data_IF_060956173126
#
_entry.id   IF_060956173126
#
_cell.length_a   1.000
_cell.length_b   1.000
_cell.length_c   1.000
_cell.angle_alpha   90.00
_cell.angle_beta   90.00
_cell.angle_gamma   90.00
#
_symmetry.space_group_name_H-M   'P 1'
#
loop_
_entity.id
_entity.type
_entity.pdbx_description
1 polymer ?
#
# COMPACT_ATOMS: atom_id res chain seq x y z
N UNK A 1 16.76 -13.94 3.44
CA UNK A 1 16.58 -14.19 2.16
C UNK A 1 16.52 -15.10 1.33
N UNK A 2 16.28 -16.20 1.15
CA UNK A 2 16.72 -17.61 0.09
C UNK A 2 16.97 -16.68 -1.72
N UNK A 3 17.78 -17.19 -1.96
CA UNK A 3 18.21 -16.87 -3.29
C UNK A 3 17.23 -16.96 -4.29
N UNK A 4 16.44 -18.45 -4.08
CA UNK A 4 15.38 -18.67 -5.20
C UNK A 4 14.37 -17.17 -4.76
N UNK A 5 14.07 -16.54 -4.55
CA UNK A 5 13.63 -15.36 -4.50
C UNK A 5 14.00 -13.98 -4.93
N UNK A 6 15.24 -14.32 -5.29
CA UNK A 6 16.26 -13.25 -5.81
C UNK A 6 16.22 -13.71 -7.12
N UNK A 7 16.16 -14.85 -7.60
CA UNK A 7 15.44 -15.36 -9.00
C UNK A 7 14.26 -14.91 -9.50
N UNK A 8 13.09 -15.02 -8.76
CA UNK A 8 12.03 -14.83 -9.35
C UNK A 8 11.82 -13.58 -9.51
N UNK A 9 12.14 -12.46 -8.50
CA UNK A 9 12.54 -11.39 -8.50
C UNK A 9 13.14 -11.19 -9.84
N UNK A 10 14.06 -11.68 -10.62
CA UNK A 10 15.23 -11.49 -11.81
C UNK A 10 14.11 -11.66 -12.62
N UNK A 11 13.54 -12.93 -12.51
CA UNK A 11 12.41 -13.73 -14.04
C UNK A 11 11.46 -12.48 -14.17
N UNK A 12 10.89 -11.66 -13.37
CA UNK A 12 9.53 -11.34 -13.38
C UNK A 12 9.64 -9.50 -13.36
N UNK A 13 11.41 -9.77 -13.41
CA UNK A 13 11.77 -7.94 -13.99
C UNK A 13 11.28 -7.06 -14.95
N UNK A 14 10.97 -7.75 -15.70
CA UNK A 14 10.95 -7.48 -17.05
C UNK A 14 9.23 -7.40 -17.59
N UNK A 15 9.12 -8.24 -16.39
CA UNK A 15 7.10 -8.44 -16.64
C UNK A 15 6.36 -7.28 -15.63
N UNK A 16 6.91 -6.34 -14.61
CA UNK A 16 6.84 -5.20 -13.90
C UNK A 16 6.89 -3.85 -14.66
N UNK A 17 8.80 -3.38 -15.10
CA UNK A 17 9.12 -2.84 -15.40
C UNK A 17 10.07 -2.89 -17.01
N UNK A 18 9.92 -1.74 -17.70
CA UNK A 18 10.59 -2.27 -19.29
C UNK A 18 12.12 -2.42 -19.09
N UNK A 19 13.19 -3.49 -19.73
CA UNK A 19 13.96 -3.01 -20.28
C UNK A 19 14.79 -1.39 -20.38
N UNK A 20 14.07 -0.54 -20.80
CA UNK A 20 14.79 0.79 -21.45
C UNK A 20 14.57 1.47 -19.68
N UNK A 21 14.18 0.93 -18.83
CA UNK A 21 14.14 1.88 -17.52
C UNK A 21 15.53 1.01 -16.82
N UNK A 22 15.11 -0.25 -16.56
CA UNK A 22 15.71 -1.22 -15.75
C UNK A 22 17.32 -1.36 -16.40
N UNK A 23 17.87 -1.09 -17.36
CA UNK A 23 19.02 -1.08 -17.73
C UNK A 23 19.77 -0.07 -17.75
N UNK A 24 19.54 0.95 -17.84
CA UNK A 24 20.22 2.62 -17.47
C UNK A 24 20.25 2.99 -16.05
N UNK A 25 19.04 2.23 -14.96
CA UNK A 25 19.20 2.06 -13.87
C UNK A 25 20.30 1.22 -13.14
N UNK A 26 20.36 0.35 -13.78
CA UNK A 26 21.24 -1.00 -12.97
C UNK A 26 22.73 -0.35 -13.42
N UNK A 27 22.77 0.00 -14.56
CA UNK A 27 24.09 0.30 -15.25
C UNK A 27 24.85 1.64 -14.66
N UNK A 28 23.91 2.58 -14.15
CA UNK A 28 24.19 3.92 -13.14
C UNK A 28 24.66 3.66 -11.77
N UNK A 29 23.56 2.38 -11.18
CA UNK A 29 24.21 2.27 -9.67
C UNK A 29 25.62 1.61 -9.44
N UNK A 30 25.90 0.69 -10.64
CA UNK A 30 27.30 -0.43 -10.75
C UNK A 30 28.01 0.51 -10.73
N UNK A 31 28.11 1.62 -11.21
CA UNK A 31 29.38 3.36 -11.01
C UNK A 31 29.07 3.72 -10.42
N UNK A 32 28.10 3.50 -8.86
CA UNK A 32 28.68 4.70 -7.86
C UNK A 32 29.54 3.92 -7.15
N UNK A 33 29.75 5.22 -6.14
CA UNK A 33 30.58 4.67 -4.72
C UNK A 33 29.60 4.27 -3.53
N UNK A 34 30.06 4.42 -2.27
CA UNK A 34 28.95 4.82 -1.11
C UNK A 34 28.03 5.86 -1.13
N UNK A 35 28.42 6.67 -1.68
CA UNK A 35 27.64 7.94 -1.67
C UNK A 35 26.75 8.42 -2.29
N UNK A 36 25.23 8.57 -1.71
CA UNK A 36 23.84 8.57 -2.36
C UNK A 36 24.49 9.55 -3.88
N UNK A 37 24.01 9.50 -4.78
CA UNK A 37 23.61 10.08 -6.43
C UNK A 37 22.36 9.78 -6.31
N UNK A 38 21.81 11.05 -7.45
CA UNK A 38 20.52 10.87 -8.13
C UNK A 38 20.73 9.70 -9.13
N UNK A 39 20.02 8.35 -9.02
CA UNK A 39 19.29 7.56 -9.71
C UNK A 39 19.38 7.59 -11.94
N UNK A 40 18.45 8.62 -11.73
CA UNK A 40 17.64 8.45 -12.80
C UNK A 40 17.45 10.56 -13.04
N UNK A 41 17.79 10.93 -14.17
CA UNK A 41 17.85 12.81 -14.65
C UNK A 41 16.43 12.91 -14.68
N UNK A 42 15.42 12.29 -15.18
CA UNK A 42 13.88 12.28 -14.70
C UNK A 42 13.36 12.13 -13.02
N UNK A 43 14.08 11.82 -12.22
CA UNK A 43 13.39 11.71 -10.94
C UNK A 43 14.50 12.73 -10.07
N UNK A 44 14.00 13.29 -9.34
CA UNK A 44 14.55 14.46 -8.82
C UNK A 44 14.67 13.91 -7.10
N UNK A 45 14.06 13.53 -6.57
CA UNK A 45 14.22 12.67 -5.20
C UNK A 45 14.96 11.35 -4.94
N UNK A 46 14.79 10.21 -6.05
CA UNK A 46 15.06 9.32 -5.83
C UNK A 46 16.95 9.35 -6.32
N UNK A 47 17.31 8.98 -4.85
CA UNK A 47 19.08 8.80 -4.47
C UNK A 47 19.27 7.41 -4.47
N UNK A 48 20.63 7.27 -4.78
CA UNK A 48 21.05 5.51 -4.63
C UNK A 48 22.42 5.77 -4.54
N UNK A 49 23.21 4.45 -3.57
CA UNK A 49 24.55 4.27 -4.11
C UNK A 49 24.71 2.96 -4.98
N UNK A 50 25.88 2.25 -4.26
CA UNK A 50 26.14 1.08 -4.90
C UNK A 50 25.82 -0.30 -4.54
N UNK A 51 24.95 0.00 -3.54
CA UNK A 51 23.89 -1.07 -2.71
C UNK A 51 22.43 -1.28 -2.79
N UNK A 52 22.28 0.06 -3.94
CA UNK A 52 21.10 0.08 -3.60
C UNK A 52 19.95 -0.73 -4.58
N UNK A 53 20.48 -1.16 -5.88
CA UNK A 53 20.26 -2.01 -6.75
C UNK A 53 20.07 -3.54 -6.14
N UNK A 54 21.01 -3.97 -5.16
CA UNK A 54 20.65 -5.27 -4.01
C UNK A 54 19.86 -5.09 -2.88
N UNK A 55 19.91 -3.42 -2.48
CA UNK A 55 18.54 -3.28 -1.61
C UNK A 55 16.94 -3.83 -2.07
N UNK A 56 17.10 -3.06 -3.25
CA UNK A 56 15.67 -3.11 -4.16
C UNK A 56 15.20 -4.24 -4.11
N UNK A 57 16.48 -5.39 -5.06
CA UNK A 57 15.75 -6.55 -5.08
C UNK A 57 15.61 -7.67 -3.76
N UNK A 58 16.34 -7.00 -2.97
CA UNK A 58 15.91 -8.05 -1.48
C UNK A 58 15.45 -7.55 -0.51
N UNK A 59 14.41 -6.60 -0.73
CA UNK A 59 13.31 -6.01 -0.17
C UNK A 59 11.93 -6.57 -1.43
N UNK A 60 12.17 -6.59 -2.76
CA UNK A 60 11.00 -6.88 -3.54
C UNK A 60 10.95 -8.79 -3.13
N UNK A 61 11.83 -9.45 -2.73
CA UNK A 61 12.42 -10.89 -2.87
C UNK A 61 11.95 -11.19 -1.23
N UNK A 62 12.04 -9.97 -0.40
CA UNK A 62 11.30 -10.57 0.80
C UNK A 62 9.87 -10.46 0.86
N UNK A 63 9.30 -9.62 0.37
CA UNK A 63 7.41 -9.79 -0.19
C UNK A 63 7.38 -10.84 -0.49
N UNK A 64 7.98 -11.44 -1.60
CA UNK A 64 7.93 -12.82 -2.54
C UNK A 64 7.63 -14.00 -1.50
N UNK A 65 8.56 -13.68 -0.64
CA UNK A 65 8.94 -14.90 0.10
C UNK A 65 7.44 -14.92 1.37
N UNK A 66 7.44 -13.39 1.65
CA UNK A 66 6.51 -13.42 2.68
C UNK A 66 4.66 -14.32 1.94
N UNK A 67 4.78 -13.42 0.25
CA UNK A 67 3.46 -14.12 -0.35
C UNK A 67 3.35 -15.76 -0.24
N UNK A 68 4.65 -16.55 -0.34
CA UNK A 68 4.09 -17.98 -0.14
C UNK A 68 4.03 -18.57 1.38
N UNK A 69 3.95 -17.71 2.12
CA UNK A 69 4.17 -18.02 3.70
C UNK A 69 2.37 -18.03 3.56
N UNK A 70 1.59 -16.89 3.35
CA UNK A 70 0.27 -16.68 3.18
C UNK A 70 -0.42 -17.71 2.33
N UNK A 71 0.46 -17.59 0.78
CA UNK A 71 -0.37 -18.70 -0.08
C UNK A 71 -0.62 -20.22 0.58
N UNK A 72 0.35 -20.38 1.23
CA UNK A 72 0.45 -21.72 1.65
C UNK A 72 -0.22 -22.15 3.08
N UNK A 73 -0.60 -21.01 3.60
CA UNK A 73 -1.39 -21.14 5.12
C UNK A 73 -0.26 -21.22 6.06
N UNK A 74 1.07 -21.26 5.83
CA UNK A 74 1.80 -20.82 7.48
C UNK A 74 1.77 -19.26 8.41
N UNK A 75 1.14 -18.72 7.36
CA UNK A 75 0.90 -17.49 8.12
C UNK A 75 -0.80 -16.94 7.34
N UNK A 76 -1.68 -16.29 8.12
CA UNK A 76 -2.86 -15.63 7.98
C UNK A 76 -2.37 -14.50 7.47
N UNK A 77 -1.30 -13.44 7.62
CA UNK A 77 -1.08 -12.47 7.69
C UNK A 77 0.14 -12.47 7.36
N UNK A 78 0.86 -11.61 6.82
CA UNK A 78 2.42 -11.22 7.14
C UNK A 78 2.69 -9.90 6.70
N UNK A 79 3.67 -9.08 7.52
CA UNK A 79 4.26 -8.02 6.83
C UNK A 79 5.76 -7.66 7.08
N UNK A 80 5.89 -7.02 5.85
CA UNK A 80 7.30 -7.04 5.06
C UNK A 80 7.86 -5.58 5.35
N UNK A 81 8.45 -5.34 6.67
CA UNK A 81 9.23 -4.37 6.85
C UNK A 81 10.26 -4.03 6.23
N UNK A 82 10.34 -3.17 4.76
CA UNK A 82 11.33 -3.84 3.78
C UNK A 82 11.50 -1.98 3.42
N UNK A 83 12.99 -1.97 3.02
CA UNK A 83 13.31 -0.70 2.20
C UNK A 83 14.38 -0.83 1.20
N UNK A 84 14.16 -0.28 0.10
CA UNK A 84 13.41 1.09 -0.45
C UNK A 84 11.84 0.25 -0.40
N UNK A 85 11.12 1.33 -0.47
CA UNK A 85 9.71 1.10 -0.68
C UNK A 85 9.62 1.08 -1.94
N UNK A 86 8.16 0.75 -2.84
CA UNK A 86 8.10 0.60 -4.27
C UNK A 86 6.96 1.44 -4.82
N UNK A 87 5.86 1.71 -4.48
CA UNK A 87 4.58 2.64 -5.31
C UNK A 87 4.57 3.23 -5.95
N UNK A 88 5.75 4.13 -5.63
CA UNK A 88 6.31 5.34 -6.98
C UNK A 88 6.91 4.71 -8.08
N UNK A 89 7.88 3.36 -8.08
CA UNK A 89 8.47 2.91 -9.16
C UNK A 89 7.60 2.66 -10.19
N UNK A 90 7.12 3.00 -11.36
CA UNK A 90 6.18 3.54 -12.49
C UNK A 90 7.06 2.26 -13.41
N UNK A 91 6.55 1.63 -14.72
CA UNK A 91 7.18 0.92 -15.76
C UNK A 91 8.33 1.65 -16.00
N UNK A 92 8.19 2.67 -16.22
CA UNK A 92 9.29 3.41 -17.23
C UNK A 92 10.44 3.92 -16.71
N UNK A 93 9.90 4.51 -15.17
CA UNK A 93 10.40 5.21 -14.21
C UNK A 93 10.75 4.69 -13.06
N UNK A 94 11.42 5.44 -11.83
CA UNK A 94 11.88 5.57 -11.03
C UNK A 94 11.61 7.23 -10.07
N UNK A 95 10.40 7.04 -8.95
CA UNK A 95 10.35 7.81 -7.92
C UNK A 95 10.25 8.13 -7.02
N UNK A 96 9.90 9.04 -6.08
CA UNK A 96 9.73 8.75 -4.64
C UNK A 96 10.57 7.90 -4.05
N UNK A 97 11.58 7.89 -3.89
CA UNK A 97 12.20 6.87 -3.21
C UNK A 97 12.51 5.06 -3.78
N UNK A 98 11.76 4.98 -4.46
CA UNK A 98 11.05 3.70 -5.11
C UNK A 98 11.82 3.19 -6.73
N UNK A 99 12.73 2.29 -6.10
CA UNK A 99 13.62 1.46 -7.65
C UNK A 99 13.25 0.28 -8.49
N UNK A 100 12.07 0.11 -7.59
CA UNK A 100 11.20 -1.63 -7.75
C UNK A 100 9.78 -1.42 -7.18
N UNK A 101 9.09 -1.96 -8.17
CA UNK A 101 7.53 -1.97 -7.23
C UNK A 101 6.96 -2.98 -6.25
N UNK A 102 7.34 -2.98 -4.92
CA UNK A 102 7.38 -4.22 -4.38
C UNK A 102 6.12 -4.81 -4.16
N UNK A 103 5.15 -4.49 -4.50
CA UNK A 103 3.60 -4.57 -4.22
C UNK A 103 3.32 -5.31 -5.80
N UNK A 104 3.41 -4.85 -6.84
CA UNK A 104 3.48 -5.34 -8.16
C UNK A 104 4.07 -6.25 -8.53
N UNK A 105 5.50 -6.63 -7.94
CA UNK A 105 6.18 -7.95 -7.52
C UNK A 105 5.30 -8.88 -7.30
N UNK A 106 4.64 -8.82 -6.07
CA UNK A 106 3.84 -9.85 -5.48
C UNK A 106 2.93 -10.47 -5.98
N UNK A 107 1.79 -9.46 -6.86
CA UNK A 107 0.71 -9.65 -7.43
C UNK A 107 1.14 -9.83 -8.86
N UNK A 108 2.49 -10.03 -9.09
CA UNK A 108 2.86 -10.97 -10.29
C UNK A 108 3.47 -12.49 -10.38
N UNK A 109 3.43 -12.38 -8.97
CA UNK A 109 4.27 -13.67 -8.65
C UNK A 109 2.94 -14.45 -8.00
N UNK A 110 2.67 -13.83 -7.12
CA UNK A 110 0.71 -14.32 -7.17
C UNK A 110 0.16 -15.11 -7.94
N UNK A 111 0.23 -14.28 -9.04
CA UNK A 111 -0.90 -14.58 -10.56
C UNK A 111 0.49 -15.58 -11.16
N UNK A 112 1.81 -15.62 -11.18
CA UNK A 112 2.39 -16.54 -11.73
C UNK A 112 2.29 -18.18 -11.15
N UNK A 113 2.02 -18.15 -9.50
CA UNK A 113 2.28 -19.64 -8.86
C UNK A 113 0.18 -20.10 -8.80
N UNK A 114 -0.28 -18.95 -8.93
CA UNK A 114 -1.94 -19.09 -8.83
C UNK A 114 -2.79 -17.98 -10.05
N UNK A 115 -3.15 -18.44 -11.43
CA UNK A 115 -2.84 -18.09 -12.16
C UNK A 115 -5.05 -17.83 -12.08
N UNK A 116 -5.58 -18.39 -10.98
CA UNK A 116 -6.69 -18.28 -11.05
C UNK A 116 -7.16 -16.80 -9.67
N UNK A 117 -6.12 -16.49 -9.07
CA UNK A 117 -6.31 -16.08 -8.04
C UNK A 117 -6.51 -14.62 -8.34
N UNK A 118 -7.39 -13.92 -7.97
CA UNK A 118 -7.82 -12.51 -7.65
C UNK A 118 -6.97 -11.76 -6.62
N UNK A 119 -5.73 -10.78 -6.67
CA UNK A 119 -5.72 -10.11 -6.06
C UNK A 119 -5.78 -8.49 -5.85
N UNK A 120 -5.82 -8.18 -4.78
CA UNK A 120 -6.40 -6.49 -4.54
C UNK A 120 -5.18 -5.90 -3.71
N UNK A 121 -5.08 -4.93 -4.46
CA UNK A 121 -3.99 -3.87 -3.45
C UNK A 121 -4.63 -2.46 -3.10
N UNK A 122 -4.43 -2.09 -1.71
CA UNK A 122 -5.10 -1.58 -1.03
C UNK A 122 -3.92 -0.65 -0.46
N UNK A 123 -3.87 0.85 -1.43
CA UNK A 123 -2.59 1.71 -0.70
C UNK A 123 -3.29 2.59 0.15
N UNK A 124 -2.34 2.61 1.65
CA UNK A 124 -3.14 3.84 2.16
C UNK A 124 -1.46 5.02 2.65
N UNK A 125 -0.41 4.27 1.94
CA UNK A 125 0.56 5.61 1.85
C UNK A 125 -0.58 7.42 1.67
N UNK A 126 0.00 8.29 1.93
CA UNK A 126 -0.39 9.44 1.76
C UNK A 126 0.03 9.79 0.00
N UNK A 127 1.03 9.60 -0.27
CA UNK A 127 1.10 9.70 -1.47
C UNK A 127 0.32 9.17 -2.59
N UNK A 128 0.12 9.42 -3.78
CA UNK A 128 -0.53 8.57 -4.91
C UNK A 128 0.51 7.29 -5.18
N UNK A 129 -0.06 6.09 -5.15
CA UNK A 129 1.11 4.95 -5.42
C UNK A 129 1.40 4.72 -7.02
N UNK A 130 1.30 6.17 -7.76
CA UNK A 130 1.12 6.28 -9.19
C UNK A 130 1.94 5.07 -9.91
N UNK A 131 3.58 4.68 -9.67
CA UNK A 131 4.15 3.41 -10.18
C UNK A 131 3.17 2.22 -9.96
N UNK A 132 2.33 2.09 -8.88
CA UNK A 132 1.64 0.86 -9.05
C UNK A 132 -0.04 1.34 -10.03
N UNK A 133 -0.59 1.95 -10.03
CA UNK A 133 -1.42 2.64 -11.01
C UNK A 133 -0.29 2.74 -12.52
N UNK A 134 0.25 2.69 -13.19
CA UNK A 134 0.62 2.57 -14.33
C UNK A 134 0.41 1.54 -14.47
N UNK A 135 1.80 0.49 -14.09
CA UNK A 135 2.02 -0.67 -14.26
C UNK A 135 0.26 -1.37 -14.50
N UNK A 136 -0.28 -1.43 -13.39
CA UNK A 136 -1.50 -2.44 -13.41
C UNK A 136 -2.50 -1.75 -14.50
N UNK A 137 -2.14 -0.64 -14.53
CA UNK A 137 -3.02 -0.03 -15.92
C UNK A 137 -2.58 -0.45 -17.31
N UNK A 138 -1.12 -0.64 -17.24
CA UNK A 138 -0.45 -1.06 -18.45
C UNK A 138 -0.87 -2.61 -19.08
N UNK A 139 -0.28 -3.05 -17.61
CA UNK A 139 -0.98 -5.07 -17.33
C UNK A 139 -2.25 -5.25 -17.94
N UNK A 140 -3.29 -4.30 -17.69
CA UNK A 140 -4.69 -4.80 -18.02
C UNK A 140 -5.43 -5.95 -17.55
N UNK A 141 -4.86 -6.05 -16.26
CA UNK A 141 -5.28 -7.26 -15.52
C UNK A 141 -6.68 -7.49 -14.83
N UNK A 142 -7.79 -8.28 -15.10
CA UNK A 142 -8.91 -8.04 -14.91
C UNK A 142 -8.92 -9.11 -13.33
N UNK A 143 -7.68 -9.33 -13.11
CA UNK A 143 -7.79 -10.14 -11.54
C UNK A 143 -7.17 -9.34 -11.21
N UNK A 144 -6.32 -8.13 -11.20
CA UNK A 144 -5.78 -7.51 -10.36
C UNK A 144 -6.74 -6.01 -10.16
N UNK A 145 -7.38 -5.93 -8.91
CA UNK A 145 -7.40 -4.60 -8.36
C UNK A 145 -6.70 -3.49 -7.32
N UNK A 146 -6.47 -2.24 -7.49
CA UNK A 146 -6.04 -1.67 -7.15
C UNK A 146 -6.71 -0.28 -6.96
N UNK A 147 -6.49 0.01 -5.59
CA UNK A 147 -7.53 0.93 -4.70
C UNK A 147 -6.35 1.87 -3.51
N UNK A 148 -6.37 3.42 -4.02
CA UNK A 148 -5.16 3.92 -3.59
C UNK A 148 -6.05 4.71 -2.55
N UNK A 149 -5.50 5.48 -1.11
CA UNK A 149 -6.04 6.80 -0.76
C UNK A 149 -4.68 7.69 -0.69
N UNK A 150 -5.03 9.17 -1.04
CA UNK A 150 -3.83 9.93 -1.21
C UNK A 150 -4.68 11.22 -0.76
N UNK A 151 -3.31 12.13 -0.60
CA UNK A 151 -3.49 14.01 -0.98
C UNK A 151 -4.04 14.00 -2.25
N UNK A 152 -4.29 14.46 -3.28
CA UNK A 152 -4.46 15.57 -4.57
C UNK A 152 -4.67 17.06 -4.14
N UNK A 153 -3.66 17.91 -4.73
CA UNK A 153 -3.99 19.33 -4.58
C UNK A 153 -4.98 19.61 -5.98
N UNK A 154 -6.03 19.66 -5.68
CA UNK A 154 -6.86 20.41 -6.59
C UNK A 154 -6.78 21.98 -7.00
N UNK A 155 -5.51 22.43 -7.34
CA UNK A 155 -4.41 23.38 -8.05
C UNK A 155 -4.98 22.87 -9.56
N UNK A 156 -6.14 22.72 -9.96
CA UNK A 156 -6.60 23.05 -11.25
C UNK A 156 -7.39 22.94 -11.62
N UNK A 157 -7.88 23.90 -11.30
CA UNK A 157 -9.02 25.20 -11.43
C UNK A 157 -8.13 26.37 -12.42
N UNK A 158 -6.69 26.07 -12.45
CA UNK A 158 -6.33 26.76 -13.41
C UNK A 158 -4.79 25.94 -14.02
N UNK A 159 -5.26 25.81 -15.98
CA UNK A 159 -4.74 24.79 -16.55
C UNK A 159 -2.78 25.03 -17.02
N UNK A 160 -2.57 25.79 -16.13
CA UNK A 160 -1.33 26.40 -15.73
C UNK A 160 -0.49 26.18 -14.60
N UNK A 161 -1.33 25.69 -13.29
CA UNK A 161 -0.75 25.46 -12.03
C UNK A 161 0.00 24.19 -11.73
N UNK A 162 0.86 23.35 -12.61
CA UNK A 162 0.73 21.84 -12.03
C UNK A 162 2.15 22.02 -11.15
N UNK A 163 3.00 23.47 -10.61
CA UNK A 163 3.87 23.30 -10.00
C UNK A 163 4.06 23.31 -8.56
N UNK A 164 2.32 23.49 -8.10
CA UNK A 164 2.07 23.45 -6.89
C UNK A 164 1.54 22.50 -6.27
N UNK A 165 1.72 20.86 -6.81
CA UNK A 165 0.82 20.17 -6.33
C UNK A 165 1.32 19.08 -5.40
N UNK A 166 0.94 18.54 -4.79
CA UNK A 166 1.32 17.62 -3.51
C UNK A 166 1.74 16.55 -4.10
N UNK A 167 3.42 15.60 -3.99
CA UNK A 167 4.10 14.91 -5.04
C UNK A 167 2.86 13.53 -4.76
N UNK A 168 3.13 12.76 -6.04
CA UNK A 168 3.61 13.23 -7.17
C UNK A 168 2.99 14.26 -8.12
N UNK A 169 1.68 14.49 -7.98
CA UNK A 169 0.59 15.60 -8.36
C UNK A 169 -0.68 14.72 -10.00
N UNK A 170 -0.32 13.70 -9.58
CA UNK A 170 -1.05 12.90 -10.28
C UNK A 170 -1.89 12.00 -9.62
N UNK A 171 -3.09 10.87 -10.00
CA UNK A 171 -4.01 10.50 -9.57
C UNK A 171 -5.13 11.44 -9.32
N UNK A 172 -6.02 11.47 -10.15
CA UNK A 172 -6.91 12.69 -10.72
C UNK A 172 -7.51 11.27 -10.58
N UNK A 173 -9.32 10.70 -10.44
CA UNK A 173 -10.05 10.20 -10.83
C UNK A 173 -10.78 9.93 -12.27
N UNK A 174 -10.59 11.55 -13.08
CA UNK A 174 -10.75 11.98 -14.51
C UNK A 174 -9.07 10.90 -15.33
N UNK A 175 -8.32 10.92 -14.62
CA UNK A 175 -7.24 10.08 -15.62
C UNK A 175 -7.52 8.60 -15.78
N UNK A 176 -8.42 7.77 -14.67
CA UNK A 176 -9.05 6.63 -14.91
C UNK A 176 -9.90 5.70 -16.01
N UNK A 177 -9.90 6.94 -17.63
CA UNK A 177 -10.90 6.77 -18.22
C UNK A 177 -10.47 5.23 -18.92
N UNK A 178 -11.23 4.36 -18.82
CA UNK A 178 -11.27 2.52 -19.18
C UNK A 178 -10.80 2.04 -18.49
N UNK A 179 -10.23 2.35 -17.14
CA UNK A 179 -9.29 1.73 -16.08
C UNK A 179 -10.11 1.41 -14.76
N UNK A 180 -11.07 -0.16 -15.37
CA UNK A 180 -12.40 -0.21 -14.34
C UNK A 180 -11.49 -1.25 -13.29
N UNK A 181 -10.25 -1.59 -12.90
CA UNK A 181 -9.89 -1.67 -11.83
C UNK A 181 -8.64 -1.17 -10.78
N UNK A 182 -9.13 0.32 -11.16
CA UNK A 182 -7.97 1.13 -10.27
C UNK A 182 -9.06 2.33 -10.10
N UNK A 183 -8.80 2.35 -8.87
CA UNK A 183 -9.71 3.67 -7.80
C UNK A 183 -8.92 4.77 -6.94
N UNK A 184 -8.99 5.75 -7.21
CA UNK A 184 -8.39 6.82 -6.63
C UNK A 184 -9.36 7.63 -5.68
N UNK A 185 -8.49 7.63 -4.15
CA UNK A 185 -9.34 8.44 -3.31
C UNK A 185 -8.80 9.62 -3.01
N UNK A 186 -8.75 10.62 -3.76
CA UNK A 186 -8.04 11.90 -3.47
C UNK A 186 -8.68 12.95 -2.41
N UNK A 187 -8.13 13.37 -1.58
CA UNK A 187 -8.07 14.39 -0.37
C UNK A 187 -7.89 15.70 -0.83
N UNK A 188 -8.65 16.65 -1.10
CA UNK A 188 -8.20 18.21 -1.03
C UNK A 188 -8.16 18.87 0.10
N UNK A 189 -6.84 18.93 0.89
CA UNK A 189 -6.92 19.19 1.97
C UNK A 189 -6.38 18.67 3.00
N UNK A 190 -5.96 18.43 4.17
CA UNK A 190 -6.10 17.64 5.46
C UNK A 190 -6.42 16.24 5.15
N UNK A 191 -5.74 15.37 5.17
CA UNK A 191 -6.25 14.13 5.55
C UNK A 191 -7.13 13.72 7.21
N UNK A 192 -7.80 13.67 6.95
CA UNK A 192 -8.60 13.71 8.32
C UNK A 192 -9.46 12.25 8.53
N UNK A 193 -9.74 11.78 9.53
CA UNK A 193 -10.53 10.30 9.87
C UNK A 193 -11.56 10.27 9.05
N UNK A 194 -12.49 11.24 9.09
CA UNK A 194 -13.85 11.12 7.78
C UNK A 194 -13.10 10.73 6.82
N UNK A 195 -11.91 11.28 5.82
CA UNK A 195 -11.99 11.01 4.87
C UNK A 195 -10.96 9.09 4.15
N UNK A 196 -10.33 8.90 5.73
CA UNK A 196 -10.05 7.40 6.04
C UNK A 196 -11.30 6.64 5.98
N UNK A 197 -12.74 7.67 6.58
CA UNK A 197 -13.14 6.27 6.79
C UNK A 197 -14.14 6.28 5.41
N UNK A 198 -13.98 7.24 4.31
CA UNK A 198 -14.90 7.49 3.30
C UNK A 198 -14.15 6.62 2.06
N UNK A 199 -12.39 6.70 2.74
CA UNK A 199 -11.81 5.49 1.85
C UNK A 199 -12.57 4.09 1.76
N UNK A 200 -12.36 3.95 3.40
CA UNK A 200 -12.05 2.19 3.74
C UNK A 200 -13.70 1.74 3.28
N UNK A 201 -14.55 2.71 3.01
CA UNK A 201 -15.98 2.81 2.83
C UNK A 201 -15.89 2.07 1.17
N UNK A 202 -15.54 2.83 0.43
CA UNK A 202 -15.60 2.85 -1.11
C UNK A 202 -14.62 1.99 -1.20
N UNK A 203 -13.21 1.42 -0.65
CA UNK A 203 -12.52 0.32 -0.86
C UNK A 203 -13.15 -1.09 -0.78
N UNK A 204 -13.98 -0.73 0.56
CA UNK A 204 -14.91 -2.28 0.98
C UNK A 204 -15.67 -2.37 -0.20
N UNK A 205 -16.27 -1.62 -0.57
CA UNK A 205 -17.56 -1.58 -1.44
C UNK A 205 -17.21 -2.71 -2.91
N UNK A 206 -15.78 -2.18 -3.34
CA UNK A 206 -15.30 -2.80 -4.71
C UNK A 206 -14.53 -3.70 -4.41
N UNK A 207 -13.70 -3.76 -3.32
CA UNK A 207 -13.29 -5.41 -2.70
C UNK A 207 -14.42 -6.27 -2.62
N UNK A 208 -15.68 -6.30 -2.11
CA UNK A 208 -17.07 -7.05 -2.39
C UNK A 208 -16.74 -6.98 -3.66
N UNK A 209 -17.42 -6.19 -4.71
CA UNK A 209 -17.46 -6.54 -5.77
C UNK A 209 -16.62 -7.60 -6.65
N UNK A 210 -14.85 -6.97 -6.49
CA UNK A 210 -14.14 -8.09 -6.76
C UNK A 210 -13.51 -9.51 -6.65
N UNK A 211 -14.15 -9.49 -5.23
CA UNK A 211 -13.80 -10.92 -4.71
C UNK A 211 -12.43 -11.41 -4.51
N UNK A 212 -11.21 -10.56 -4.18
CA UNK A 212 -10.23 -10.95 -4.08
C UNK A 212 -9.97 -12.34 -3.61
N UNK A 213 -8.62 -13.03 -3.75
CA UNK A 213 -8.96 -14.32 -3.03
C UNK A 213 -7.31 -13.99 -1.52
N UNK A 214 -7.11 -12.99 -2.18
CA UNK A 214 -5.55 -12.50 -1.08
C UNK A 214 -5.69 -10.78 -1.29
N UNK A 215 -5.48 -10.55 -0.20
CA UNK A 215 -5.36 -8.14 -0.52
C UNK A 215 -3.43 -8.60 -0.01
N UNK A 216 -3.23 -7.48 -0.97
CA UNK A 216 -1.40 -6.70 -0.62
C UNK A 216 -2.21 -5.63 -0.30
N UNK A 217 -1.30 -4.84 1.17
CA UNK A 217 -1.57 -3.72 1.57
C UNK A 217 -0.05 -2.86 1.30
N UNK A 218 -0.08 -1.34 0.78
CA UNK A 218 0.80 -0.96 0.07
C UNK A 218 1.21 0.38 1.80
N UNK A 219 1.79 0.12 2.43
CA UNK A 219 1.94 0.47 4.20
C UNK A 219 2.31 1.53 4.27
N UNK A 220 2.43 2.56 3.82
CA UNK A 220 2.87 4.07 4.24
C UNK A 220 2.27 4.63 5.31
N UNK A 221 2.98 5.29 6.35
CA UNK A 221 2.84 5.43 7.96
C UNK A 221 2.88 7.31 7.85
N UNK A 222 3.26 7.81 6.84
CA UNK A 222 3.52 9.67 6.40
C UNK A 222 1.99 10.20 6.36
N UNK A 223 0.72 9.37 6.57
CA UNK A 223 -0.25 10.52 6.85
C UNK A 223 0.06 10.39 8.52
N UNK A 224 0.50 10.43 9.28
CA UNK A 224 0.48 10.43 11.13
C UNK A 224 0.82 12.23 10.83
N UNK A 225 0.02 12.56 12.10
CA UNK A 225 -0.18 14.24 12.14
C UNK A 225 1.17 15.05 12.00
N UNK A 226 1.92 14.29 13.00
CA UNK A 226 3.35 14.69 13.40
C UNK A 226 4.51 14.02 12.23
N UNK A 227 4.26 13.58 11.20
CA UNK A 227 4.57 13.27 9.59
C UNK A 227 5.73 14.48 9.41
N UNK A 228 7.01 14.76 8.61
CA UNK A 228 7.42 16.04 7.72
C UNK A 228 7.16 15.91 6.41
N UNK A 229 6.59 14.83 5.86
CA UNK A 229 5.84 14.38 4.24
C UNK A 229 5.18 16.12 4.24
N UNK A 230 4.52 16.63 5.23
CA UNK A 230 3.60 17.48 4.50
C UNK A 230 4.57 19.45 4.38
N UNK A 231 5.95 19.44 5.18
CA UNK A 231 6.53 20.43 5.77
C UNK A 231 6.99 21.11 4.87
N UNK A 232 7.41 20.84 3.27
CA UNK A 232 7.53 21.40 1.98
C UNK A 232 6.46 22.37 1.75
N UNK A 233 4.85 21.74 1.83
CA UNK A 233 3.83 22.70 1.40
C UNK A 233 3.39 23.92 2.21
N UNK A 234 2.41 25.05 0.98
CA UNK A 234 2.44 25.96 1.98
C UNK A 234 1.10 26.20 3.08
N UNK A 235 1.67 26.18 4.25
CA UNK A 235 1.30 26.89 5.80
C UNK A 235 -0.06 25.72 5.78
N UNK A 236 -0.09 24.99 6.65
CA UNK A 236 -1.01 23.90 7.63
C UNK A 236 -2.10 23.74 6.72
N UNK A 237 -2.33 23.70 5.48
CA UNK A 237 -3.17 23.66 4.43
C UNK A 237 -3.31 22.46 3.60
N UNK A 238 -1.92 21.38 4.39
CA UNK A 238 -2.07 19.67 3.38
C UNK A 238 -1.50 18.83 4.59
N UNK A 239 -1.75 17.95 5.60
CA UNK A 239 -1.27 17.43 6.35
C UNK A 239 -1.82 16.60 6.72
N UNK A 240 -1.35 14.89 7.35
CA UNK A 240 -2.14 14.39 8.07
C UNK A 240 -3.14 14.86 9.53
N UNK A 241 -3.62 14.02 9.49
CA UNK A 241 -4.41 13.85 11.41
C UNK A 241 -4.99 12.52 11.58
N UNK A 242 -4.29 11.75 11.39
CA UNK A 242 -4.03 10.65 11.95
C UNK A 242 -3.02 10.28 12.97
N UNK A 243 -3.09 9.54 13.71
CA UNK A 243 -2.49 8.55 14.81
C UNK A 243 -2.35 7.07 14.57
N UNK A 244 -1.49 6.65 15.68
CA UNK A 244 -1.02 5.17 15.52
C UNK A 244 -2.31 4.18 15.59
N UNK A 245 -3.40 4.46 16.31
CA UNK A 245 -4.62 4.17 16.51
C UNK A 245 -5.37 3.90 15.73
N UNK A 246 -5.65 4.85 14.48
CA UNK A 246 -5.95 5.41 13.41
C UNK A 246 -5.48 4.13 12.23
N UNK A 247 -4.27 3.85 12.34
CA UNK A 247 -3.58 2.94 11.53
C UNK A 247 -4.31 1.27 11.88
N UNK A 248 -4.32 1.06 13.57
CA UNK A 248 -4.88 -0.14 13.47
C UNK A 248 -6.21 -0.19 13.07
N UNK A 249 -6.92 0.88 13.15
CA UNK A 249 -8.38 0.82 12.60
C UNK A 249 -8.20 0.12 11.73
N UNK A 250 -7.42 0.90 10.44
CA UNK A 250 -7.99 0.64 9.24
C UNK A 250 -7.45 -0.81 8.47
N UNK A 251 -6.64 -1.14 9.19
CA UNK A 251 -5.42 -2.48 9.50
C UNK A 251 -6.78 -3.19 9.79
N UNK A 252 -7.09 -3.23 10.93
CA UNK A 252 -8.39 -4.05 11.37
C UNK A 252 -9.56 -4.25 10.43
N UNK A 253 -9.64 -2.91 9.89
CA UNK A 253 -10.88 -3.20 8.80
C UNK A 253 -10.28 -4.03 7.14
N UNK A 254 -9.60 -4.21 7.09
CA UNK A 254 -9.59 -5.02 6.24
C UNK A 254 -8.61 -6.36 6.23
N UNK A 255 -7.95 -6.25 7.72
CA UNK A 255 -7.58 -7.81 7.74
C UNK A 255 -8.81 -8.33 8.04
N UNK A 256 -10.21 -7.99 8.66
CA UNK A 256 -11.42 -8.55 9.34
C UNK A 256 -11.82 -8.95 7.70
N UNK A 257 -12.14 -7.74 6.82
CA UNK A 257 -12.48 -8.13 5.50
C UNK A 257 -11.80 -9.30 4.70
N UNK A 258 -10.63 -9.34 4.79
CA UNK A 258 -10.01 -10.84 4.35
C UNK A 258 -9.90 -11.95 5.25
N UNK A 259 -10.53 -12.17 6.12
CA UNK A 259 -10.70 -13.50 7.28
C UNK A 259 -12.19 -13.84 6.60
N UNK A 260 -13.10 -12.72 6.04
CA UNK A 260 -14.37 -13.40 6.11
C UNK A 260 -14.44 -13.63 4.47
N UNK A 261 -13.38 -13.05 3.44
CA UNK A 261 -13.53 -13.35 2.13
C UNK A 261 -12.53 -13.63 1.17
N UNK A 262 -11.31 -13.50 2.54
CA UNK A 262 -9.98 -14.26 1.35
C UNK A 262 -9.35 -15.19 2.47
N UNK A 263 -10.01 -16.30 3.38
CA UNK A 263 -9.50 -17.01 4.43
C UNK A 263 -8.71 -16.51 5.09
N UNK A 264 -8.36 -15.12 5.15
CA UNK A 264 -7.60 -13.90 6.00
C UNK A 264 -6.00 -13.81 5.66
N UNK A 265 -6.18 -13.93 4.32
CA UNK A 265 -4.81 -14.07 3.38
C UNK A 265 -4.48 -12.66 3.39
N UNK A 266 -3.56 -11.81 3.63
CA UNK A 266 -2.99 -10.13 3.53
C UNK A 266 -1.47 -10.37 3.67
N UNK A 267 -0.69 -9.47 2.72
CA UNK A 267 0.71 -9.65 2.87
C UNK A 267 0.60 -8.04 2.76
N UNK A 268 1.44 -7.69 3.83
CA UNK A 268 1.64 -6.18 3.66
C UNK A 268 3.08 -5.57 3.73
N UNK A 269 3.33 -4.35 2.82
CA UNK A 269 4.53 -3.78 2.41
C UNK A 269 5.06 -2.54 3.14
N UNK A 270 5.96 -2.21 3.59
CA UNK A 270 6.10 -0.98 3.85
C UNK A 270 6.48 -0.21 3.13
N UNK A 271 5.67 1.12 2.81
CA UNK A 271 6.05 2.26 1.95
C UNK A 271 6.73 3.37 2.35
N UNK A 272 6.13 4.45 2.30
CA UNK A 272 6.50 5.89 3.64
C UNK A 272 6.35 5.62 4.85
N UNK A 273 6.72 7.20 5.40
CA UNK A 273 6.70 7.58 6.79
C UNK A 273 8.33 7.84 7.34
N UNK A 274 8.32 9.13 7.54
CA UNK A 274 9.77 9.74 7.45
C UNK A 274 9.69 10.50 8.88
N UNK A 275 8.78 10.71 9.79
CA UNK A 275 9.03 10.57 11.39
C UNK A 275 9.47 9.47 12.13
N UNK A 276 10.71 9.57 12.45
CA UNK A 276 10.75 7.99 13.21
C UNK A 276 10.35 8.26 14.63
N UNK A 277 10.42 8.89 15.70
CA UNK A 277 9.26 8.75 16.31
C UNK A 277 8.04 7.99 16.69
N UNK A 278 7.21 8.55 15.59
CA UNK A 278 5.82 8.39 15.11
C UNK A 278 6.20 6.96 14.36
N UNK A 279 6.39 6.64 13.61
CA UNK A 279 6.65 5.54 12.50
C UNK A 279 6.37 4.10 13.29
N UNK A 280 7.51 4.44 14.40
CA UNK A 280 7.40 2.49 15.62
C UNK A 280 6.20 2.50 16.21
N UNK A 281 5.77 3.25 16.09
CA UNK A 281 4.35 3.00 17.56
C UNK A 281 3.61 2.60 16.52
N UNK A 282 3.58 3.32 14.94
CA UNK A 282 2.27 3.49 13.92
C UNK A 282 2.50 2.37 13.17
N UNK A 283 3.51 1.08 12.76
CA UNK A 283 3.63 -0.09 12.85
C UNK A 283 3.18 -0.85 13.69
N UNK A 284 4.00 -0.56 14.88
CA UNK A 284 3.18 -1.80 15.85
C UNK A 284 2.08 -1.83 15.97
N UNK A 285 1.09 -0.68 15.86
CA UNK A 285 -0.04 -0.66 15.77
C UNK A 285 -1.06 -1.34 14.33
N UNK A 286 -0.25 -1.31 13.10
CA UNK A 286 -0.32 -1.99 12.25
C UNK A 286 -0.60 -3.28 12.20
N UNK A 287 1.12 -3.88 12.54
CA UNK A 287 0.96 -4.77 12.81
C UNK A 287 0.05 -5.56 13.96
N UNK A 288 -0.04 -5.25 15.10
CA UNK A 288 -0.86 -5.46 16.09
C UNK A 288 -2.10 -6.39 15.78
N UNK A 289 -2.71 -5.25 14.64
CA UNK A 289 -3.97 -5.02 14.17
C UNK A 289 -4.30 -6.29 12.56
N UNK A 290 -2.86 -6.64 12.34
CA UNK A 290 -3.04 -8.02 11.49
C UNK A 290 -2.67 -9.14 11.88
N UNK A 291 -1.94 -8.97 13.66
CA UNK A 291 -1.41 -10.54 14.51
C UNK A 291 -2.51 -10.79 15.06
N UNK A 292 -3.70 -10.23 15.44
CA UNK A 292 -4.63 -10.46 16.30
C UNK A 292 -5.85 -10.71 15.66
N UNK A 293 -6.05 -12.42 16.01
CA UNK A 293 -6.84 -13.36 15.31
C UNK A 293 -8.34 -12.81 15.77
N UNK A 294 -9.59 -13.15 14.81
CA UNK A 294 -10.71 -12.40 15.00
C UNK A 294 -11.26 -12.09 15.88
N UNK A 295 -11.71 -12.66 16.80
CA UNK A 295 -12.59 -12.20 18.16
C UNK A 295 -11.66 -10.71 18.65
N UNK A 296 -10.72 -11.05 19.08
CA UNK A 296 -9.71 -9.94 19.50
C UNK A 296 -9.39 -9.06 18.76
N UNK A 297 -9.21 -8.90 17.57
CA UNK A 297 -9.00 -7.88 16.58
C UNK A 297 -11.06 -7.13 16.42
N UNK A 298 -11.63 -8.32 16.23
CA UNK A 298 -12.64 -7.67 15.86
C UNK A 298 -13.57 -6.74 17.51
N UNK A 299 -12.66 -7.35 18.37
CA UNK A 299 -13.36 -6.24 19.71
C UNK A 299 -12.77 -4.91 19.39
N UNK A 300 -11.41 -4.59 19.67
CA UNK A 300 -10.49 -3.44 19.72
C UNK A 300 -11.09 -3.23 18.38
N UNK A 301 -11.31 -3.68 17.43
CA UNK A 301 -11.57 -2.24 16.11
C UNK A 301 -12.91 -1.97 16.38
N UNK A 302 -13.86 -2.41 16.82
CA UNK A 302 -15.15 -2.15 17.29
C UNK A 302 -15.45 -0.76 18.05
N UNK A 303 -14.69 -1.27 19.19
CA UNK A 303 -14.42 -0.07 20.49
C UNK A 303 -13.77 0.86 19.62
N UNK A 304 -12.55 1.11 19.28
CA UNK A 304 -11.93 2.18 18.49
C UNK A 304 -12.85 2.68 17.66
N UNK A 305 -13.59 1.95 16.54
CA UNK A 305 -14.70 2.61 15.86
C UNK A 305 -15.76 3.84 16.82
N UNK A 306 -16.16 2.35 17.81
CA UNK A 306 -17.07 3.32 18.42
C UNK A 306 -16.65 4.77 18.84
N UNK A 307 -15.43 5.36 19.26
CA UNK A 307 -14.51 5.81 20.34
C UNK A 307 -14.29 7.27 19.13
N UNK A 308 -14.38 6.48 17.99
CA UNK A 308 -13.37 7.39 17.06
C UNK A 308 -14.09 8.07 15.87
N UNK A 309 -15.13 6.90 14.84
CA UNK A 309 -15.76 6.85 13.54
C UNK A 309 -16.73 6.98 13.38
N UNK A 310 -18.05 6.31 14.73
CA UNK A 310 -19.17 6.39 14.36
C UNK A 310 -19.82 7.42 14.55
N UNK A 311 -19.26 8.62 14.56
CA UNK A 311 -19.76 9.42 14.07
C UNK A 311 -19.79 9.92 12.45
N UNK A 312 -19.08 9.13 11.92
CA UNK A 312 -18.74 9.16 10.05
C UNK A 312 -19.94 8.07 9.81
N UNK A 313 -20.83 6.97 10.18
CA UNK A 313 -21.92 6.19 10.06
C UNK A 313 -22.15 6.75 9.46
N UNK A 314 -22.95 6.83 7.60
CA UNK A 314 -23.82 7.36 7.27
C UNK A 314 -24.29 6.26 5.81
N UNK A 315 -23.90 4.81 6.49
CA UNK A 315 -23.53 3.87 5.57
C UNK A 315 -23.56 2.92 6.57
N UNK A 316 -24.32 1.27 5.72
CA UNK A 316 -24.81 0.07 6.07
C UNK A 316 -23.61 -0.57 6.36
N UNK A 317 -22.47 -0.26 4.67
CA UNK A 317 -21.68 -1.47 4.53
C UNK A 317 -20.76 -1.26 5.62
N UNK A 318 -19.90 -0.44 5.78
CA UNK A 318 -19.17 -0.30 7.44
C UNK A 318 -19.96 -1.13 8.16
N UNK A 319 -20.86 -0.64 8.48
CA UNK A 319 -21.79 -1.75 9.72
C UNK A 319 -22.25 -2.73 9.56
N UNK A 320 -22.21 -3.24 8.52
CA UNK A 320 -22.05 -5.04 8.43
C UNK A 320 -21.13 -5.53 8.47
N UNK A 321 -19.80 -4.85 8.26
CA UNK A 321 -18.57 -5.50 8.41
C UNK A 321 -18.22 -5.42 10.09
N UNK A 322 -18.72 -4.34 10.81
CA UNK A 322 -18.68 -4.16 12.45
C UNK A 322 -19.55 -5.22 12.81
N UNK A 323 -20.75 -5.13 12.41
CA UNK A 323 -21.90 -5.92 12.82
C UNK A 323 -21.58 -7.53 13.17
N UNK A 324 -20.81 -8.23 12.00
CA UNK A 324 -20.70 -9.60 11.91
C UNK A 324 -19.60 -9.95 13.57
N UNK A 325 -20.65 -10.30 13.82
CA UNK A 325 -20.12 -11.16 14.69
C UNK A 325 -19.33 -12.61 14.53
N UNK A 326 -18.22 -12.84 15.07
CA UNK A 326 -17.69 -13.66 15.09
C UNK A 326 -18.42 -15.13 14.80
N UNK A 327 -18.46 -15.74 13.30
CA UNK A 327 -19.14 -16.86 12.91
C UNK A 327 -17.93 -18.04 13.38
N UNK A 328 -17.62 -17.91 14.80
CA UNK A 328 -16.96 -19.54 14.97
C UNK A 328 -18.14 -19.95 15.63
N UNK A 329 -19.09 -20.97 14.63
CA UNK A 329 -19.64 -22.55 15.61
C UNK A 329 -18.56 -22.96 16.34
N UNK A 330 -19.21 -23.28 17.41
CA UNK A 330 -18.28 -23.69 18.61
C UNK A 330 -17.32 -24.11 18.45
N UNK A 331 -15.93 -23.62 19.22
CA UNK A 331 -15.17 -24.49 19.83
C UNK A 331 -14.40 -23.86 20.90
N UNK A 332 -15.12 -24.31 22.15
CA UNK A 332 -14.33 -24.08 23.29
C UNK A 332 -12.57 -24.18 23.26
N UNK A 333 -11.98 -23.37 22.90
CA UNK A 333 -10.56 -23.53 23.03
C UNK A 333 -9.98 -23.08 24.63
N UNK A 334 -9.55 -24.22 25.61
CA UNK A 334 -9.07 -23.91 27.02
C UNK A 334 -7.96 -23.63 26.73
N UNK A 335 -7.59 -22.31 27.05
CA UNK A 335 -5.41 -22.49 27.23
C UNK A 335 -5.10 -23.18 27.73
N UNK A 336 -4.30 -24.14 27.16
CA UNK A 336 -2.83 -24.90 27.40
C UNK A 336 -1.72 -24.27 27.44
#
# INVERSE_FOLDING_TARGET
IDDSYLREVDTLMYAVHIEEYLEPLQQKIRKLGSEPQQLMKNSKDTTGNRDSWTAARVAAAGCLQLCDEVMEGRADTAFAGVRPPGHHAGREETDGFCLLNNVVFCSKYIRTVRPHWRVATVDFDVHHGDGTQDIVAYLKDDQHLFATLQIVTTFRHDAHARAEAFFPGTGDPRDLDGLYNVYNHPVDGPILRKDWYKFAKVTLAKLKEFKPDILLLSAGFDAHKDDPSFQDMIEDKYRGEIDAEDYYWLTALFANFAHDHCFGRVVSCLEGGYNRDVLGPSIAAHVEALSRRGTLRRHRFQKLHQERYVQFDDDKAIQDEINKRSNTGGSNFEFV
#
